data_IF_365260742073
#
_entry.id   IF_365260742073
#
_cell.length_a   1.000
_cell.length_b   1.000
_cell.length_c   1.000
_cell.angle_alpha   90.00
_cell.angle_beta   90.00
_cell.angle_gamma   90.00
#
_symmetry.space_group_name_H-M   'P 1'
#
loop_
_entity.id
_entity.type
_entity.pdbx_description
1 polymer ?
#
# COMPACT_ATOMS: atom_id res chain seq x y z
N UNK A 1 -31.70 -16.72 28.81
CA UNK A 1 -32.40 -16.22 27.58
C UNK A 1 -33.30 -14.85 28.01
N UNK A 2 -34.29 -14.90 29.17
CA UNK A 2 -35.33 -14.30 29.45
C UNK A 2 -35.02 -12.54 30.01
N UNK A 3 -33.69 -12.52 30.91
CA UNK A 3 -33.21 -11.29 31.56
C UNK A 3 -32.94 -10.36 30.42
N UNK A 4 -31.88 -11.00 29.63
CA UNK A 4 -31.18 -10.00 28.40
C UNK A 4 -32.35 -9.17 27.84
N UNK A 5 -33.48 -9.58 27.45
CA UNK A 5 -34.91 -9.46 26.88
C UNK A 5 -35.25 -8.31 27.35
N UNK A 6 -35.29 -8.75 29.10
CA UNK A 6 -36.33 -7.71 30.12
C UNK A 6 -35.49 -6.47 30.12
N UNK A 7 -34.63 -6.61 30.37
CA UNK A 7 -33.46 -4.99 30.79
C UNK A 7 -33.37 -4.31 29.22
N UNK A 8 -33.08 -5.13 28.16
CA UNK A 8 -33.24 -4.27 26.76
C UNK A 8 -34.58 -3.53 26.30
N UNK A 9 -35.24 -3.90 27.25
CA UNK A 9 -36.81 -3.12 27.28
C UNK A 9 -36.96 -1.59 27.94
N UNK A 10 -36.03 -1.67 28.69
CA UNK A 10 -36.12 -0.12 29.82
C UNK A 10 -34.93 0.37 28.69
N UNK A 11 -33.81 -0.01 28.29
CA UNK A 11 -32.79 0.95 27.33
C UNK A 11 -33.72 1.93 26.85
N UNK A 12 -33.45 2.67 26.14
CA UNK A 12 -33.56 3.44 24.91
C UNK A 12 -33.31 2.80 23.68
N UNK A 13 -33.95 2.69 22.25
CA UNK A 13 -33.51 2.28 21.58
C UNK A 13 -31.81 2.91 20.89
N UNK A 14 -32.41 4.35 20.81
CA UNK A 14 -31.07 5.04 20.67
C UNK A 14 -29.44 4.40 21.47
N UNK A 15 -29.65 4.18 22.85
CA UNK A 15 -28.41 4.00 23.24
C UNK A 15 -28.22 2.40 23.23
N UNK A 16 -29.08 1.67 22.50
CA UNK A 16 -28.60 0.44 21.92
C UNK A 16 -28.04 0.41 20.91
N UNK A 17 -28.40 1.51 20.08
CA UNK A 17 -27.95 1.84 18.39
C UNK A 17 -26.51 2.64 18.37
N UNK A 18 -26.29 3.59 19.45
CA UNK A 18 -25.11 4.07 19.75
C UNK A 18 -24.19 2.88 20.17
N UNK A 19 -24.06 1.88 21.27
CA UNK A 19 -23.36 1.21 21.49
C UNK A 19 -22.80 0.32 20.13
N UNK A 20 -23.96 -0.19 19.50
CA UNK A 20 -23.31 -0.71 18.03
C UNK A 20 -22.59 -0.20 16.99
N UNK A 21 -22.88 1.12 17.21
CA UNK A 21 -22.10 1.95 16.24
C UNK A 21 -20.74 2.35 17.17
N UNK A 22 -20.60 2.24 18.39
CA UNK A 22 -19.39 2.10 19.07
C UNK A 22 -18.48 0.88 18.91
N UNK A 23 -18.87 -0.10 19.13
CA UNK A 23 -18.29 -1.46 18.82
C UNK A 23 -17.72 -2.15 17.25
N UNK A 24 -18.56 -1.19 16.29
CA UNK A 24 -18.13 -1.40 15.15
C UNK A 24 -17.05 -0.36 14.87
N UNK A 25 -16.80 0.47 15.20
CA UNK A 25 -15.98 1.47 15.31
C UNK A 25 -14.83 1.36 15.76
N UNK A 26 -14.61 0.49 17.57
CA UNK A 26 -14.00 -0.15 17.70
C UNK A 26 -13.21 -1.10 16.87
N UNK A 27 -14.15 -2.53 16.16
CA UNK A 27 -13.36 -3.27 15.01
C UNK A 27 -13.19 -2.68 14.38
N UNK A 28 -13.44 -1.67 13.40
CA UNK A 28 -12.72 -0.84 12.34
C UNK A 28 -11.40 -0.22 13.05
N UNK A 29 -11.09 0.05 13.86
CA UNK A 29 -9.68 0.58 14.67
C UNK A 29 -9.18 -0.01 14.81
N UNK A 30 -9.64 -1.64 15.22
CA UNK A 30 -8.05 -2.89 15.16
C UNK A 30 -7.89 -3.15 14.13
N UNK A 31 -9.29 -3.17 13.20
CA UNK A 31 -9.20 -4.20 11.72
C UNK A 31 -7.96 -2.71 11.03
N UNK A 32 -8.41 -1.76 10.99
CA UNK A 32 -7.10 -0.55 10.41
C UNK A 32 -5.87 -0.93 10.91
N UNK A 33 -6.11 -0.71 11.87
CA UNK A 33 -4.36 0.05 12.85
C UNK A 33 -3.68 -1.55 12.87
N UNK A 34 -4.18 -3.04 12.94
CA UNK A 34 -3.42 -3.97 13.27
C UNK A 34 -3.67 -4.87 12.13
N UNK A 35 -4.64 -5.22 11.38
CA UNK A 35 -4.66 -6.37 10.37
C UNK A 35 -3.92 -5.53 9.05
N UNK A 36 -4.82 -4.22 8.57
CA UNK A 36 -4.21 -3.44 7.48
C UNK A 36 -2.62 -2.96 8.22
N UNK A 37 -1.95 -2.91 9.25
CA UNK A 37 -0.77 -2.77 9.65
C UNK A 37 -0.46 -0.82 9.53
N UNK A 38 -1.62 -0.16 9.92
CA UNK A 38 -1.64 1.49 9.42
C UNK A 38 -0.63 1.81 11.09
N UNK A 39 -0.29 1.36 12.36
CA UNK A 39 0.21 1.84 12.97
C UNK A 39 1.83 1.20 12.92
N UNK A 40 1.97 0.38 11.98
CA UNK A 40 3.04 -0.28 11.96
C UNK A 40 4.08 0.62 10.92
N UNK A 41 3.08 0.49 9.88
CA UNK A 41 3.27 1.26 8.53
C UNK A 41 3.46 3.36 8.86
N UNK A 42 2.97 3.75 9.87
CA UNK A 42 3.34 4.99 10.15
C UNK A 42 4.50 5.50 11.45
N UNK A 43 4.91 4.24 12.34
CA UNK A 43 5.60 4.37 13.01
C UNK A 43 6.80 4.26 12.32
N UNK A 44 6.98 2.92 10.73
CA UNK A 44 8.31 2.86 10.38
C UNK A 44 8.35 3.97 9.03
N UNK A 45 7.65 5.04 9.03
CA UNK A 45 7.44 5.47 7.48
C UNK A 45 7.12 4.69 6.43
N UNK A 46 6.69 3.61 6.34
CA UNK A 46 6.53 2.64 5.29
C UNK A 46 6.09 2.14 4.90
N UNK A 47 5.56 1.55 3.59
CA UNK A 47 4.48 1.09 3.65
C UNK A 47 4.56 -0.61 3.72
N UNK A 48 3.96 -1.10 4.92
CA UNK A 48 4.25 -2.53 5.36
C UNK A 48 2.44 -3.10 5.85
N UNK A 49 2.98 -4.87 5.52
CA UNK A 49 1.80 -5.64 6.16
C UNK A 49 1.97 -5.79 7.43
N UNK A 50 0.68 -7.00 8.08
CA UNK A 50 0.51 -7.31 9.83
C UNK A 50 2.02 -7.53 9.80
N UNK A 51 2.77 -8.70 9.30
CA UNK A 51 4.37 -9.30 9.48
C UNK A 51 5.60 -8.44 9.19
N UNK A 52 5.25 -6.91 8.54
CA UNK A 52 5.95 -6.14 8.60
C UNK A 52 6.81 -6.21 7.10
N UNK A 53 6.59 -7.20 6.23
CA UNK A 53 6.51 -6.82 4.90
C UNK A 53 5.97 -6.07 4.19
N UNK A 54 7.00 -5.03 3.29
CA UNK A 54 6.43 -3.92 2.37
C UNK A 54 5.45 -4.47 1.63
N UNK A 55 4.30 -4.15 1.33
CA UNK A 55 3.71 -4.04 0.01
C UNK A 55 3.23 -2.96 -0.51
N UNK A 56 3.05 -3.07 -1.95
CA UNK A 56 3.11 -1.93 -3.00
C UNK A 56 2.22 -0.54 -2.27
N UNK A 57 2.37 0.38 -3.10
CA UNK A 57 2.21 1.20 -2.63
C UNK A 57 0.69 1.66 -3.66
N UNK A 58 -0.77 0.51 -3.40
CA UNK A 58 -1.64 0.75 -3.71
C UNK A 58 -2.64 0.41 -2.94
N UNK A 59 -4.10 0.73 -3.47
CA UNK A 59 -5.08 0.10 -2.56
C UNK A 59 -5.12 -1.93 -2.31
N UNK A 60 -5.71 -1.33 -1.04
CA UNK A 60 -5.93 -3.28 -0.58
C UNK A 60 -6.44 -4.06 -1.69
N UNK A 61 -7.86 -3.87 -2.17
CA UNK A 61 -8.60 -4.49 -2.95
C UNK A 61 -8.10 -4.50 -4.69
N UNK A 62 -6.83 -3.75 -5.05
CA UNK A 62 -5.93 -3.91 -6.05
C UNK A 62 -4.61 -5.04 -5.93
N UNK A 63 -4.38 -5.10 -4.46
CA UNK A 63 -3.48 -6.06 -4.12
C UNK A 63 -4.09 -7.50 -4.24
N UNK A 64 -5.14 -7.58 -3.62
CA UNK A 64 -5.90 -8.58 -3.47
C UNK A 64 -6.28 -9.19 -4.75
N UNK A 65 -6.79 -7.96 -5.78
CA UNK A 65 -7.21 -8.51 -7.05
C UNK A 65 -6.05 -9.20 -7.95
N UNK A 66 -4.60 -8.21 -7.92
CA UNK A 66 -3.81 -8.63 -8.76
C UNK A 66 -3.07 -9.80 -7.78
N UNK A 67 -3.10 -9.78 -6.42
CA UNK A 67 -2.89 -11.35 -6.05
C UNK A 67 -2.72 -12.54 -6.57
N UNK A 68 -4.28 -12.39 -7.22
CA UNK A 68 -5.44 -13.68 -8.17
C UNK A 68 -4.85 -14.17 -8.87
N UNK A 69 -3.81 -13.28 -9.87
CA UNK A 69 -3.37 -13.41 -11.05
C UNK A 69 -2.46 -14.06 -11.26
N UNK A 70 -2.16 -15.02 -12.17
CA UNK A 70 -0.61 -15.62 -12.29
C UNK A 70 0.18 -14.70 -13.23
N UNK A 71 1.39 -14.34 -12.39
CA UNK A 71 2.19 -13.61 -13.29
C UNK A 71 3.54 -14.38 -13.78
N UNK A 72 3.53 -15.33 -12.99
CA UNK A 72 5.07 -16.13 -12.86
C UNK A 72 5.84 -16.11 -14.46
N UNK A 73 5.06 -16.19 -15.92
CA UNK A 73 5.13 -16.02 -16.91
C UNK A 73 5.78 -14.76 -17.48
N UNK A 74 5.23 -13.27 -16.95
CA UNK A 74 4.76 -12.16 -17.66
C UNK A 74 5.88 -11.34 -16.88
N UNK A 75 6.39 -10.47 -17.56
CA UNK A 75 7.14 -9.39 -17.93
C UNK A 75 6.79 -8.33 -17.47
N UNK A 76 6.63 -7.38 -16.41
CA UNK A 76 6.32 -6.34 -15.76
C UNK A 76 6.84 -4.95 -15.99
N UNK A 77 6.61 -3.95 -16.28
CA UNK A 77 7.35 -2.77 -16.96
C UNK A 77 6.22 -1.56 -16.18
N UNK A 78 7.04 -0.89 -15.49
CA UNK A 78 6.85 0.06 -14.57
C UNK A 78 7.19 1.41 -14.46
N UNK A 79 6.68 2.21 -14.40
CA UNK A 79 7.27 3.74 -14.19
C UNK A 79 7.20 4.23 -12.82
N UNK A 80 8.73 4.54 -12.35
CA UNK A 80 9.00 4.71 -10.99
C UNK A 80 8.87 2.74 -10.25
N UNK A 81 10.05 3.18 -9.16
CA UNK A 81 10.44 2.24 -8.93
C UNK A 81 10.22 2.35 -6.98
N UNK A 82 9.91 1.17 -6.41
CA UNK A 82 10.04 0.93 -5.22
C UNK A 82 9.74 -0.22 -4.39
N UNK A 83 8.38 -0.55 -3.25
CA UNK A 83 7.74 -1.63 -2.81
C UNK A 83 6.65 -2.37 -4.21
N UNK A 84 6.36 -1.66 -5.21
CA UNK A 84 6.23 -2.09 -6.45
C UNK A 84 7.28 -2.88 -6.85
N UNK A 85 8.18 -2.59 -6.92
CA UNK A 85 9.07 -3.89 -7.63
C UNK A 85 9.10 -4.88 -7.02
N UNK A 86 9.40 -4.67 -5.73
CA UNK A 86 9.29 -5.89 -4.74
C UNK A 86 7.92 -7.07 -4.57
N UNK A 87 6.79 -6.06 -4.71
CA UNK A 87 5.81 -6.99 -5.23
C UNK A 87 5.70 -7.75 -6.53
N UNK A 88 6.15 -7.37 -7.72
CA UNK A 88 5.84 -7.88 -8.58
C UNK A 88 7.01 -8.36 -9.18
N UNK A 89 8.31 -8.67 -8.48
CA UNK A 89 9.22 -9.41 -8.36
C UNK A 89 8.83 -10.89 -8.21
N UNK A 90 8.20 -10.56 -6.49
CA UNK A 90 7.78 -11.86 -6.07
C UNK A 90 6.73 -12.94 -6.78
N UNK A 91 6.28 -12.26 -8.46
CA UNK A 91 5.24 -12.92 -8.49
C UNK A 91 5.40 -12.82 -9.96
N UNK A 92 6.15 -12.31 -10.70
CA UNK A 92 6.56 -12.08 -11.85
C UNK A 92 7.67 -12.40 -12.35
N UNK A 93 7.81 -13.11 -13.55
CA UNK A 93 8.95 -13.45 -14.74
C UNK A 93 10.14 -12.73 -14.81
N UNK A 94 9.84 -10.91 -14.85
CA UNK A 94 11.19 -9.78 -14.41
C UNK A 94 10.34 -8.75 -14.22
N UNK A 95 10.79 -8.04 -13.87
CA UNK A 95 10.49 -6.41 -13.77
C UNK A 95 11.22 -5.33 -14.04
N UNK A 96 10.96 -4.72 -15.35
CA UNK A 96 11.79 -3.41 -15.72
C UNK A 96 10.91 -2.21 -14.98
N UNK A 97 11.98 -1.22 -14.33
CA UNK A 97 11.55 -0.23 -13.61
C UNK A 97 12.41 1.21 -14.27
N UNK A 98 11.04 2.03 -14.63
CA UNK A 98 11.97 3.38 -15.06
C UNK A 98 11.95 4.70 -14.21
N UNK A 99 13.09 4.75 -13.38
CA UNK A 99 12.98 5.61 -12.18
C UNK A 99 13.58 6.76 -12.58
N UNK A 100 13.19 8.33 -11.71
CA UNK A 100 14.22 9.41 -12.38
C UNK A 100 14.60 10.49 -11.49
N UNK A 101 13.67 9.87 -9.64
CA UNK A 101 14.74 10.40 -8.91
C UNK A 101 16.47 9.26 -8.36
N UNK A 102 17.01 10.00 -8.47
CA UNK A 102 18.62 9.65 -8.32
C UNK A 102 18.62 8.82 -7.42
N UNK A 103 18.44 9.47 -6.24
CA UNK A 103 18.38 9.29 -4.19
C UNK A 103 17.15 8.08 -4.37
N UNK A 104 16.11 7.92 -4.85
CA UNK A 104 15.36 7.01 -4.44
C UNK A 104 15.85 5.76 -5.42
N UNK A 105 16.37 6.02 -6.29
CA UNK A 105 17.02 4.76 -7.68
C UNK A 105 17.81 4.13 -6.51
N UNK A 106 19.28 4.72 -6.26
CA UNK A 106 19.85 4.52 -5.21
C UNK A 106 19.13 3.44 -4.23
N UNK A 107 18.44 4.20 -3.41
CA UNK A 107 17.36 3.29 -2.57
C UNK A 107 16.98 1.91 -2.66
N UNK A 108 16.20 1.83 -3.56
CA UNK A 108 15.07 0.98 -4.39
C UNK A 108 16.27 -0.04 -4.96
N UNK A 109 17.48 0.05 -5.72
CA UNK A 109 18.35 -0.78 -6.18
C UNK A 109 18.90 -1.49 -4.88
N UNK A 110 19.18 -0.91 -4.13
CA UNK A 110 19.91 -1.32 -2.58
C UNK A 110 19.36 -2.74 -2.06
N UNK A 111 17.72 -2.83 -2.60
CA UNK A 111 17.12 -3.83 -1.87
C UNK A 111 16.68 -4.93 -2.74
N UNK A 112 17.21 -5.13 -4.32
CA UNK A 112 16.18 -4.72 -5.45
C UNK A 112 16.64 -6.77 -5.60
N UNK A 113 15.66 -7.44 -6.01
CA UNK A 113 15.46 -8.68 -6.65
C UNK A 113 16.37 -9.34 -7.70
N UNK A 114 16.40 -10.53 -7.81
CA UNK A 114 17.50 -10.81 -9.07
C UNK A 114 16.85 -10.74 -10.51
N UNK A 115 15.42 -10.67 -10.10
CA UNK A 115 14.49 -10.44 -11.21
C UNK A 115 13.74 -9.26 -11.67
N UNK A 116 15.19 -8.15 -11.04
CA UNK A 116 14.56 -6.85 -11.02
C UNK A 116 15.85 -5.89 -11.93
N UNK A 117 15.21 -5.01 -13.14
CA UNK A 117 16.11 -4.09 -13.75
C UNK A 117 15.51 -2.69 -13.65
N UNK A 118 15.80 -1.99 -12.72
CA UNK A 118 15.95 -0.53 -12.93
C UNK A 118 16.63 0.54 -13.91
N UNK A 119 16.42 1.41 -14.47
CA UNK A 119 16.81 2.18 -14.89
C UNK A 119 16.48 3.48 -14.71
N UNK A 120 17.43 4.35 -14.55
CA UNK A 120 17.53 5.58 -13.65
C UNK A 120 17.24 6.77 -15.20
N UNK A 121 16.91 7.54 -15.79
CA UNK A 121 16.52 8.34 -16.66
C UNK A 121 16.40 9.86 -16.02
N UNK A 122 17.30 10.22 -16.50
CA UNK A 122 17.48 11.79 -16.47
C UNK A 122 16.92 13.10 -17.20
N UNK A 123 15.79 13.79 -16.42
CA UNK A 123 14.74 14.67 -17.24
C UNK A 123 16.16 15.90 -17.57
N UNK A 124 16.12 15.68 -19.02
CA UNK A 124 16.83 16.89 -19.68
C UNK A 124 15.75 18.08 -19.84
N UNK A 125 15.96 18.45 -18.70
CA UNK A 125 15.00 19.76 -18.32
C UNK A 125 16.09 21.10 -18.67
N UNK A 126 17.09 20.74 -19.20
CA UNK A 126 18.28 21.83 -20.15
C UNK A 126 17.80 21.75 -21.32
N UNK A 127 16.76 21.80 -22.14
CA UNK A 127 16.30 22.21 -23.19
C UNK A 127 16.33 24.01 -22.90
N UNK A 128 17.03 25.17 -23.62
CA UNK A 128 16.76 26.38 -23.66
C UNK A 128 16.06 26.92 -23.39
N UNK A 129 16.18 26.85 -21.83
CA UNK A 129 15.00 28.88 -21.71
C UNK A 129 16.20 29.85 -22.38
N UNK A 130 16.28 30.08 -23.34
CA UNK A 130 16.84 31.26 -24.74
C UNK A 130 15.28 31.60 -24.70
N UNK A 131 14.42 31.95 -23.98
CA UNK A 131 13.24 33.05 -24.11
C UNK A 131 13.64 34.40 -23.88
N UNK A 132 13.81 35.09 -24.77
CA UNK A 132 13.47 36.62 -24.63
C UNK A 132 12.65 37.46 -23.98
N UNK A 133 13.52 38.38 -23.33
CA UNK A 133 12.47 39.72 -22.56
C UNK A 133 11.31 39.48 -23.42
N UNK A 134 10.15 39.68 -22.80
CA UNK A 134 8.76 40.49 -22.88
C UNK A 134 8.19 40.31 -21.08
#
# INVERSE_FOLDING_TARGET
>A
MQIKQFIKKFIPQFMLDKKIHISKQIANFRTLSTQYAQYQSIVKWSCVDKNGNPIPWYTYPAIEFLGNLDFSKKNILEYGSGNSSLFWAKRAKMVVSIENDREWFKEVASKKLPNQEIYLIENNSKGNMGGGSR
#
